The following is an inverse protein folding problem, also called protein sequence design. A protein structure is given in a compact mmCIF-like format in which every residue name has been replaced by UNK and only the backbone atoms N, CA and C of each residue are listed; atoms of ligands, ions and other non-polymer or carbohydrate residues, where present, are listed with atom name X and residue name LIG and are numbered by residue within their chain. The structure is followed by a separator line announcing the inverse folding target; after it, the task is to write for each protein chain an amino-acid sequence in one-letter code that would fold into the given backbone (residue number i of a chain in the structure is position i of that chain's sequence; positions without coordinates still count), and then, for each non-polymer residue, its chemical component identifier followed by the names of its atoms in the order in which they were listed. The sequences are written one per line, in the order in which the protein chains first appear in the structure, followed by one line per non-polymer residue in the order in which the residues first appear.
data_IF_553328384709
#
_entry.id   IF_553328384709
#
_cell.length_a   1.000
_cell.length_b   1.000
_cell.length_c   1.000
_cell.angle_alpha   90.00
_cell.angle_beta   90.00
_cell.angle_gamma   90.00
#
_symmetry.space_group_name_H-M   'P 1'
#
loop_
_entity.id
_entity.type
_entity.pdbx_description
1 polymer ?
#
# COMPACT_ATOMS: atom_id res chain seq x y z
N UNK A 1 -8.20 -11.40 16.23
CA UNK A 1 -8.70 -10.70 15.54
C UNK A 1 -8.52 -9.70 15.04
N UNK A 2 -8.07 -9.25 13.92
CA UNK A 2 -7.35 -7.66 13.53
C UNK A 2 -8.71 -6.94 12.67
N UNK A 3 -8.21 -5.69 12.73
CA UNK A 3 -9.27 -4.87 13.11
C UNK A 3 -8.66 -4.00 12.15
N UNK A 4 -9.36 -3.24 10.68
CA UNK A 4 -8.82 -1.96 9.97
C UNK A 4 -9.47 -1.07 9.27
N UNK A 5 -9.43 0.35 8.48
CA UNK A 5 -9.98 1.19 8.08
C UNK A 5 -9.03 0.98 6.57
N UNK A 6 -10.43 1.74 5.39
CA UNK A 6 -9.70 1.93 4.10
C UNK A 6 -9.12 3.17 4.74
N UNK A 7 -7.81 3.86 4.75
CA UNK A 7 -7.91 5.18 4.83
C UNK A 7 -8.01 5.60 3.31
N UNK A 8 -8.70 5.58 2.32
CA UNK A 8 -9.52 6.42 1.55
C UNK A 8 -11.05 6.37 1.73
N UNK A 9 -11.85 5.63 2.08
CA UNK A 9 -12.84 5.49 1.78
C UNK A 9 -13.22 5.31 3.86
N UNK A 10 -12.65 5.42 4.46
CA UNK A 10 -12.83 5.11 5.84
C UNK A 10 -13.77 3.45 5.96
N UNK A 11 -14.01 2.86 5.10
CA UNK A 11 -14.60 1.61 4.94
C UNK A 11 -13.98 0.64 6.02
N UNK A 12 -14.66 0.11 6.83
CA UNK A 12 -13.81 -1.05 8.13
C UNK A 12 -14.28 -2.35 7.36
N UNK A 13 -13.18 -3.00 8.08
CA UNK A 13 -12.62 -4.34 7.68
C UNK A 13 -12.16 -5.25 8.90
N UNK A 14 -12.50 -6.55 9.20
CA UNK A 14 -12.58 -7.44 10.17
C UNK A 14 -11.64 -8.45 9.48
N UNK A 15 -11.17 -9.28 9.59
CA UNK A 15 -9.84 -10.36 9.41
C UNK A 15 -8.83 -11.69 10.85
N UNK A 16 -9.35 -12.31 10.83
CA UNK A 16 -8.53 -13.41 11.46
C UNK A 16 -6.99 -13.01 12.45
N UNK A 17 -6.32 -12.26 10.94
CA UNK A 17 -5.09 -11.72 11.65
C UNK A 17 -4.48 -10.28 11.05
N UNK A 18 -3.81 -9.88 11.25
CA UNK A 18 -3.17 -8.44 10.52
C UNK A 18 -2.88 -8.35 9.13
N UNK A 19 -2.15 -9.56 9.00
CA UNK A 19 -2.10 -9.91 7.36
C UNK A 19 -3.15 -9.78 6.51
N UNK A 20 -3.84 -10.44 6.92
CA UNK A 20 -5.30 -11.13 6.10
C UNK A 20 -6.15 -9.89 6.66
N UNK A 21 -6.12 -9.06 7.54
CA UNK A 21 -6.89 -7.71 7.05
C UNK A 21 -5.89 -6.50 6.34
N UNK A 22 -4.91 -6.26 6.14
CA UNK A 22 -3.82 -6.30 5.30
C UNK A 22 -4.44 -6.78 3.72
N UNK A 23 -4.74 -7.67 3.60
CA UNK A 23 -4.34 -7.93 2.07
C UNK A 23 -6.25 -7.83 1.87
N UNK A 24 -7.02 -8.03 2.46
CA UNK A 24 -8.49 -7.20 2.28
C UNK A 24 -8.64 -6.22 1.95
N UNK A 25 -7.97 -4.96 2.53
CA UNK A 25 -7.86 -3.68 2.61
C UNK A 25 -7.32 -3.27 1.21
N UNK A 26 -6.41 -3.89 1.33
CA UNK A 26 -4.68 -3.58 -0.03
C UNK A 26 -5.58 -3.70 -1.19
N UNK A 27 -6.62 -5.17 -1.54
CA UNK A 27 -7.30 -5.65 -2.49
C UNK A 27 -8.46 -5.17 -2.73
N UNK A 28 -9.47 -4.45 -1.89
CA UNK A 28 -9.93 -2.91 -1.81
C UNK A 28 -9.73 -2.05 -2.45
N UNK A 29 -8.55 -1.29 -2.20
CA UNK A 29 -7.80 -0.01 -2.48
C UNK A 29 -7.09 0.10 -4.05
N UNK A 30 -6.90 -1.32 -4.72
CA UNK A 30 -6.27 -1.41 -5.49
C UNK A 30 -7.33 -1.63 -6.55
N UNK A 31 -8.94 -1.93 -6.25
CA UNK A 31 -9.76 -2.19 -6.76
C UNK A 31 -10.78 -1.00 -7.17
N UNK A 32 -10.87 -0.30 -6.12
CA UNK A 32 -11.62 0.81 -6.39
C UNK A 32 -11.46 2.12 -6.04
N UNK A 33 -9.81 2.37 -5.02
CA UNK A 33 -9.24 3.51 -5.55
C UNK A 33 -8.16 3.48 -5.92
N UNK A 34 -7.72 2.86 -7.28
CA UNK A 34 -6.31 3.01 -7.77
C UNK A 34 -5.44 4.14 -8.37
N UNK A 35 -6.62 4.96 -9.09
CA UNK A 35 -6.38 5.96 -9.33
C UNK A 35 -5.83 7.10 -8.11
N UNK A 36 -6.56 6.96 -6.85
CA UNK A 36 -6.21 7.66 -6.39
C UNK A 36 -5.21 7.43 -5.22
N UNK A 37 -4.60 6.53 -5.09
CA UNK A 37 -3.40 5.23 -4.68
C UNK A 37 -2.39 5.92 -5.33
N UNK A 38 -2.25 5.57 -7.00
CA UNK A 38 -1.49 5.98 -7.83
C UNK A 38 -0.75 7.31 -7.71
N UNK A 39 -1.52 8.62 -7.45
CA UNK A 39 -1.42 9.68 -7.55
C UNK A 39 -0.72 10.19 -6.43
N UNK A 40 -1.22 9.31 -5.53
CA UNK A 40 -0.38 9.61 -3.78
C UNK A 40 0.75 8.94 -3.88
N UNK A 41 0.89 7.56 -4.60
CA UNK A 41 2.10 7.02 -4.54
C UNK A 41 3.52 7.87 -5.42
N UNK A 42 3.27 8.55 -6.17
CA UNK A 42 3.52 9.57 -7.07
C UNK A 42 4.19 10.84 -6.45
N UNK A 43 3.34 11.25 -5.33
CA UNK A 43 3.69 12.21 -4.34
C UNK A 43 5.47 12.44 -3.54
N UNK A 44 5.95 13.52 -3.96
CA UNK A 44 7.29 13.30 -3.61
C UNK A 44 7.53 13.43 -2.19
N UNK A 45 6.55 13.17 -1.18
CA UNK A 45 6.63 12.72 0.42
C UNK A 45 6.60 11.55 0.63
N UNK A 46 5.99 10.71 -0.15
CA UNK A 46 5.35 9.64 -0.66
C UNK A 46 6.52 8.63 -1.10
N UNK A 47 7.65 9.30 -1.63
CA UNK A 47 8.22 8.28 -2.26
C UNK A 47 9.54 7.45 -1.43
N UNK A 48 9.43 6.12 -2.35
CA UNK A 48 9.95 5.17 -1.99
C UNK A 48 11.71 5.04 -2.02
N UNK A 49 12.52 5.65 -1.21
CA UNK A 49 13.88 5.54 -1.06
C UNK A 49 14.66 4.41 -1.84
N UNK A 50 14.42 3.02 -1.23
CA UNK A 50 14.55 1.82 -1.38
C UNK A 50 13.32 0.53 -2.02
N UNK A 51 13.28 -0.33 -2.94
CA UNK A 51 12.39 -1.09 -2.90
C UNK A 51 12.01 -1.64 -1.92
N UNK A 52 11.00 -1.90 -1.86
CA UNK A 52 10.80 -2.53 -0.48
C UNK A 52 10.98 -4.13 -0.61
N UNK A 53 10.67 -4.80 -2.11
CA UNK A 53 10.91 -5.87 -2.23
C UNK A 53 12.02 -6.08 -2.79
N UNK A 54 13.14 -5.70 -3.49
CA UNK A 54 14.75 -5.90 -3.76
C UNK A 54 15.60 -5.20 -2.97
N UNK A 55 15.32 -4.38 -2.49
CA UNK A 55 16.11 -3.42 -1.77
C UNK A 55 16.99 -2.32 -3.20
N UNK A 56 16.54 -2.27 -4.60
CA UNK A 56 17.17 -0.99 -5.06
C UNK A 56 17.01 0.10 -5.27
N UNK A 57 17.97 0.99 -5.41
CA UNK A 57 17.49 2.17 -5.58
C UNK A 57 16.39 3.06 -6.21
N UNK A 58 15.34 3.76 -5.46
CA UNK A 58 14.30 4.18 -6.41
C UNK A 58 14.32 5.66 -6.58
N UNK A 59 14.73 6.34 -5.78
CA UNK A 59 15.40 7.88 -5.95
C UNK A 59 14.41 8.75 -6.17
N UNK A 60 12.92 8.00 -6.69
CA UNK A 60 12.01 9.07 -7.67
C UNK A 60 10.80 8.30 -7.30
N UNK A 61 10.04 9.34 -7.23
CA UNK A 61 7.81 9.04 -7.32
C UNK A 61 8.12 8.19 -8.46
N UNK A 62 8.20 6.77 -8.39
CA UNK A 62 7.52 5.53 -9.22
C UNK A 62 6.48 4.46 -9.02
N UNK A 63 5.71 3.97 -9.93
CA UNK A 63 4.15 3.33 -9.95
C UNK A 63 5.08 1.76 -9.63
N UNK A 64 6.33 1.50 -10.55
CA UNK A 64 6.80 0.09 -10.67
C UNK A 64 8.28 0.27 -10.31
N UNK A 65 8.97 -0.79 -9.51
CA UNK A 65 10.70 -1.31 -9.70
C UNK A 65 11.09 -1.06 -11.19
N UNK A 66 12.13 -0.44 -11.34
CA UNK A 66 12.52 -1.11 -12.66
C UNK A 66 13.58 -2.35 -12.72
N UNK A 67 14.17 -2.56 -11.30
CA UNK A 67 14.88 -3.56 -10.96
C UNK A 67 14.49 -4.96 -11.02
N UNK A 68 12.88 -4.87 -10.71
CA UNK A 68 12.53 -6.22 -10.13
C UNK A 68 10.96 -6.43 -10.62
N UNK A 69 10.58 -5.02 -11.16
CA UNK A 69 9.56 -5.17 -11.38
C UNK A 69 8.08 -5.02 -10.52
N UNK A 70 8.58 -4.96 -9.31
CA UNK A 70 7.44 -5.06 -8.21
C UNK A 70 6.92 -3.69 -8.66
N UNK A 71 4.98 -4.21 -7.99
CA UNK A 71 4.18 -2.66 -8.31
C UNK A 71 4.04 -1.87 -6.59
N UNK A 72 4.93 -0.69 -7.12
CA UNK A 72 5.23 0.32 -5.48
C UNK A 72 3.81 0.88 -5.29
N UNK A 73 2.30 0.92 -5.61
CA UNK A 73 1.70 1.43 -6.11
C UNK A 73 0.96 0.24 -4.94
N UNK A 74 1.21 -1.06 -5.19
CA UNK A 74 0.62 -1.80 -4.05
C UNK A 74 1.76 -1.87 -2.90
N UNK A 75 2.66 -1.99 -3.10
CA UNK A 75 3.53 -1.60 -1.65
C UNK A 75 3.11 -0.36 -0.99
N UNK A 76 3.01 0.81 -1.46
CA UNK A 76 2.15 1.84 -0.73
C UNK A 76 0.92 1.86 -0.46
N UNK A 77 0.05 1.20 -0.61
CA UNK A 77 -0.84 0.93 -0.12
C UNK A 77 -0.61 -0.30 1.15
N UNK A 78 0.41 -1.26 1.18
CA UNK A 78 0.29 -2.39 2.03
C UNK A 78 1.08 -1.78 2.95
N UNK A 79 2.18 -0.54 2.67
CA UNK A 79 2.94 0.67 3.88
C UNK A 79 1.23 1.00 4.79
N UNK A 80 0.66 1.59 3.89
CA UNK A 80 -0.06 2.90 4.59
C UNK A 80 -1.56 1.81 5.37
N UNK A 81 -1.65 1.08 4.71
CA UNK A 81 -2.53 -0.22 5.47
C UNK A 81 -2.34 -0.52 6.59
N UNK A 82 -1.23 -1.00 6.39
CA UNK A 82 -0.68 -1.38 7.79
C UNK A 82 -0.43 -0.56 9.18
N UNK A 83 -0.63 0.45 9.02
CA UNK A 83 -0.47 1.77 10.09
C UNK A 83 -1.88 2.35 10.46
N UNK A 84 -3.18 1.87 9.21
CA UNK A 84 -4.44 2.02 9.67
C UNK A 84 -5.03 0.36 10.34
N UNK A 85 -4.54 -0.44 10.85
CA UNK A 85 -4.72 -1.42 11.77
C UNK A 85 -4.10 -1.94 12.86
N UNK A 86 -5.50 -2.23 13.55
CA UNK A 86 -5.66 -2.61 15.15
C UNK A 86 -5.87 -4.12 15.58
N UNK A 87 -5.51 -4.49 16.56
CA UNK A 87 -5.25 -6.15 16.72
C UNK A 87 -4.13 -7.08 16.51
#
# INVERSE_FOLDING_TARGET
MAEGICYVCTRPYTAPTRDAAVDKIVNHIMTRHLAQVKSDTLETKNKFEKCPVCGAPIGKPLLKCPTCGADLVEQFARKVTRGYITG
#
